data_IF_841307711978
#
_entry.id   IF_841307711978
#
_cell.length_a   1.000
_cell.length_b   1.000
_cell.length_c   1.000
_cell.angle_alpha   90.00
_cell.angle_beta   90.00
_cell.angle_gamma   90.00
#
_symmetry.space_group_name_H-M   'P 1'
#
loop_
_entity.id
_entity.type
_entity.pdbx_description
1 polymer ?
#
# COMPACT_ATOMS: atom_id res chain seq x y z
N UNK A 1 8.72 25.38 -11.74
CA UNK A 1 7.22 25.39 -10.60
C UNK A 1 7.46 25.08 -9.45
N UNK A 2 7.54 25.90 -8.20
CA UNK A 2 7.96 25.41 -6.23
C UNK A 2 7.36 25.05 -6.38
N UNK A 3 5.30 24.96 -6.66
CA UNK A 3 4.60 23.92 -5.99
C UNK A 3 4.58 22.62 -6.52
N UNK A 4 5.34 22.07 -7.37
CA UNK A 4 5.59 20.76 -8.07
C UNK A 4 6.76 20.26 -7.61
N UNK A 5 8.29 21.02 -6.81
CA UNK A 5 9.15 20.81 -5.99
C UNK A 5 8.67 20.18 -4.75
N UNK A 6 7.37 21.06 -4.30
CA UNK A 6 7.44 20.92 -2.60
C UNK A 6 6.09 19.48 -2.31
N UNK A 7 5.84 18.72 -3.45
CA UNK A 7 5.14 17.70 -3.28
C UNK A 7 6.16 16.67 -2.55
N UNK A 8 5.41 16.22 -1.33
CA UNK A 8 5.60 15.33 -0.34
C UNK A 8 5.09 13.97 -0.81
N UNK A 9 6.02 12.77 -0.90
CA UNK A 9 5.38 11.62 -0.75
C UNK A 9 5.81 11.11 0.13
N UNK A 10 6.82 10.98 0.68
CA UNK A 10 6.63 10.46 2.35
C UNK A 10 6.06 8.83 2.49
N UNK A 11 6.37 8.34 1.24
CA UNK A 11 5.28 6.91 1.81
C UNK A 11 5.69 5.82 3.06
N UNK A 12 5.00 5.52 3.39
CA UNK A 12 4.97 5.29 4.77
C UNK A 12 4.30 3.63 4.67
N UNK A 13 4.84 3.18 3.66
CA UNK A 13 4.09 1.16 3.76
C UNK A 13 5.49 0.52 3.00
N UNK A 14 5.26 -0.95 3.86
CA UNK A 14 6.11 -2.12 3.23
C UNK A 14 4.68 -2.85 2.83
N UNK A 15 5.62 -3.80 1.98
CA UNK A 15 4.63 -5.23 1.34
C UNK A 15 5.17 -6.54 1.88
N UNK A 16 4.35 -7.26 2.29
CA UNK A 16 4.74 -8.92 3.28
C UNK A 16 4.00 -9.67 1.90
N UNK A 17 4.52 -10.79 0.86
CA UNK A 17 3.99 -11.52 0.45
C UNK A 17 4.01 -12.81 0.92
N UNK A 18 3.15 -13.71 1.33
CA UNK A 18 3.06 -15.14 1.57
C UNK A 18 2.78 -16.06 1.00
N UNK A 19 3.96 -17.29 0.03
CA UNK A 19 3.30 -18.01 -0.41
C UNK A 19 2.71 -18.87 0.79
N UNK A 20 1.62 -19.83 0.96
CA UNK A 20 1.47 -20.54 1.80
C UNK A 20 0.84 -22.11 1.48
N UNK A 21 1.02 -23.25 2.01
CA UNK A 21 1.36 -24.63 1.82
C UNK A 21 -0.68 -25.18 2.06
N UNK A 22 -1.63 -24.25 2.69
CA UNK A 22 -3.12 -24.34 2.69
C UNK A 22 -3.55 -22.95 3.22
N UNK A 23 -4.67 -23.14 3.65
CA UNK A 23 -5.50 -21.30 4.23
C UNK A 23 -5.16 -21.18 5.70
N UNK A 24 -4.60 -20.00 5.87
CA UNK A 24 -4.03 -18.96 7.80
C UNK A 24 -5.95 -19.90 8.21
N UNK A 25 -5.64 -20.45 9.16
CA UNK A 25 -6.52 -20.41 10.33
C UNK A 25 -6.70 -19.38 11.51
N UNK A 26 -7.53 -18.58 11.41
CA UNK A 26 -7.97 -17.30 12.43
C UNK A 26 -8.09 -17.56 13.57
N UNK A 27 -8.23 -17.43 15.03
CA UNK A 27 -8.16 -18.05 16.12
C UNK A 27 -9.88 -17.18 16.73
N UNK A 28 -9.99 -15.89 15.75
CA UNK A 28 -11.64 -15.95 16.09
C UNK A 28 -12.22 -16.12 15.30
N UNK A 29 -12.15 -17.39 13.98
CA UNK A 29 -12.54 -17.75 13.40
C UNK A 29 -13.44 -19.25 14.09
N UNK A 30 -14.74 -19.68 13.84
CA UNK A 30 -15.00 -20.99 13.94
C UNK A 30 -14.34 -21.75 12.74
N UNK A 31 -14.00 -22.99 13.02
CA UNK A 31 -13.69 -24.06 12.57
C UNK A 31 -13.92 -24.11 11.34
N UNK A 32 -13.17 -24.08 10.07
CA UNK A 32 -13.62 -24.63 8.45
C UNK A 32 -14.46 -22.77 8.41
N UNK A 33 -14.91 -21.87 8.68
CA UNK A 33 -15.27 -20.97 8.35
C UNK A 33 -14.55 -19.78 7.81
N UNK A 34 -14.33 -19.64 6.60
CA UNK A 34 -14.01 -19.24 5.41
C UNK A 34 -14.33 -17.78 4.87
N UNK A 35 -15.83 -17.08 5.16
CA UNK A 35 -16.37 -16.38 4.28
C UNK A 35 -15.43 -15.29 4.75
N UNK A 36 -15.22 -14.71 5.69
CA UNK A 36 -14.44 -13.64 6.07
C UNK A 36 -13.41 -13.35 5.76
N UNK A 37 -12.47 -14.49 5.52
CA UNK A 37 -11.52 -14.72 4.71
C UNK A 37 -11.46 -13.74 3.21
N UNK A 38 -12.62 -13.68 2.52
CA UNK A 38 -13.08 -13.40 1.20
C UNK A 38 -12.61 -11.65 1.29
N UNK A 39 -12.77 -11.06 2.68
CA UNK A 39 -12.52 -9.56 2.45
C UNK A 39 -11.59 -9.19 2.74
N UNK A 40 -10.90 -7.52 3.07
CA UNK A 40 -9.88 -7.67 3.48
C UNK A 40 -9.64 -7.63 5.31
N UNK A 41 -8.80 -8.03 5.33
CA UNK A 41 -8.42 -8.33 7.21
C UNK A 41 -7.94 -7.39 7.66
N UNK A 42 -7.73 -6.76 8.61
CA UNK A 42 -7.33 -5.78 9.39
C UNK A 42 -6.41 -5.91 10.81
N UNK A 43 -5.91 -6.05 10.86
CA UNK A 43 -4.94 -6.36 12.48
C UNK A 43 -4.22 -4.91 12.66
N UNK A 44 -5.64 -4.15 13.33
CA UNK A 44 -5.35 -3.07 13.97
C UNK A 44 -6.22 -3.07 15.60
N UNK A 45 -5.09 -3.43 16.82
CA UNK A 45 -5.92 -3.64 17.78
C UNK A 45 -6.85 -2.12 18.48
N UNK A 46 -6.04 -1.70 18.22
CA UNK A 46 -6.95 0.27 18.50
C UNK A 46 -6.53 1.12 18.25
N UNK A 47 -6.82 2.68 18.30
CA UNK A 47 -6.26 3.65 17.91
C UNK A 47 -5.31 3.83 18.65
N UNK A 48 -4.63 3.40 19.71
CA UNK A 48 -3.23 3.76 20.50
C UNK A 48 -2.17 2.63 19.48
N UNK A 49 -2.72 1.50 19.27
CA UNK A 49 -1.54 1.24 18.47
C UNK A 49 -1.00 1.18 17.14
N UNK A 50 -2.74 2.77 16.53
CA UNK A 50 -2.35 3.24 15.34
C UNK A 50 -1.71 3.98 15.44
N UNK A 51 -1.38 5.10 16.53
CA UNK A 51 -0.95 6.31 16.67
C UNK A 51 0.65 5.78 17.39
N UNK A 52 0.64 4.88 17.99
CA UNK A 52 2.06 4.67 18.01
C UNK A 52 3.13 3.51 16.98
N UNK A 53 2.22 2.90 15.80
CA UNK A 53 2.88 2.59 14.80
C UNK A 53 3.43 3.92 14.11
N UNK A 54 2.57 5.01 13.76
CA UNK A 54 2.70 6.20 13.13
C UNK A 54 3.99 7.30 13.83
N UNK A 55 3.81 6.96 15.06
CA UNK A 55 4.83 7.41 15.79
C UNK A 55 6.21 7.58 15.80
N UNK A 56 6.18 5.64 15.56
CA UNK A 56 7.67 4.62 14.93
C UNK A 56 8.80 5.50 14.02
N UNK A 57 7.27 5.34 12.84
CA UNK A 57 7.37 6.46 11.93
C UNK A 57 8.22 7.77 11.12
N UNK A 58 7.68 8.18 12.37
CA UNK A 58 8.01 9.75 12.71
C UNK A 58 9.12 9.73 13.10
N UNK A 59 9.41 9.07 13.73
CA UNK A 59 11.27 8.86 14.49
C UNK A 59 12.00 7.81 13.58
N UNK A 60 11.54 7.83 12.01
CA UNK A 60 12.09 6.61 11.44
C UNK A 60 12.10 5.27 11.75
N UNK A 61 11.38 4.85 12.50
CA UNK A 61 11.34 3.36 12.76
C UNK A 61 10.22 2.41 12.00
N UNK A 62 10.37 1.40 12.06
CA UNK A 62 8.81 0.88 11.91
C UNK A 62 8.25 0.15 13.28
N UNK A 63 6.89 -0.33 13.13
CA UNK A 63 6.50 -0.51 14.75
C UNK A 63 6.83 -1.85 14.85
N UNK A 64 7.11 -2.63 16.55
CA UNK A 64 6.95 -3.96 16.67
C UNK A 64 5.22 -4.36 16.06
N UNK A 65 4.49 -3.14 16.36
CA UNK A 65 2.77 -3.63 16.31
C UNK A 65 2.83 -2.74 15.50
N UNK A 66 2.92 -3.67 14.13
CA UNK A 66 2.11 -2.90 12.96
C UNK A 66 0.82 -2.85 12.74
N UNK A 67 0.35 -1.71 12.00
CA UNK A 67 -0.94 -2.13 10.96
C UNK A 67 -1.06 -2.59 9.92
N UNK A 68 -1.63 -3.84 10.32
CA UNK A 68 -1.47 -5.08 8.99
C UNK A 68 -3.04 -5.46 8.03
N UNK A 69 -2.84 -4.54 6.81
CA UNK A 69 -3.95 -5.14 5.83
C UNK A 69 -3.86 -6.61 5.44
N UNK A 70 -4.56 -7.47 4.94
CA UNK A 70 -4.55 -8.14 4.80
C UNK A 70 -5.40 -8.99 3.86
N UNK A 71 -4.94 -9.78 2.28
CA UNK A 71 -5.74 -9.69 1.57
C UNK A 71 -5.10 -11.57 0.96
N UNK A 72 -6.38 -12.04 0.60
CA UNK A 72 -5.51 -13.57 0.04
C UNK A 72 -6.59 -13.57 -1.38
N UNK A 73 -5.71 -13.44 -2.46
CA UNK A 73 -6.43 -13.26 -3.87
C UNK A 73 -6.58 -14.42 -4.29
N UNK A 74 -5.80 -15.69 -3.79
CA UNK A 74 -6.39 -16.83 -4.37
C UNK A 74 -7.35 -17.79 -4.50
N UNK A 75 -8.75 -16.58 -3.01
CA UNK A 75 -9.80 -16.98 -2.85
C UNK A 75 -10.76 -16.45 -3.83
N UNK A 76 -10.45 -15.40 -4.50
CA UNK A 76 -11.55 -14.84 -5.60
C UNK A 76 -10.62 -15.21 -6.82
N UNK A 77 -9.53 -15.48 -7.20
CA UNK A 77 -8.45 -15.82 -7.77
C UNK A 77 -7.81 -17.28 -8.05
N UNK A 78 -8.06 -18.30 -8.06
CA UNK A 78 -7.40 -19.53 -7.67
C UNK A 78 -6.10 -19.92 -8.25
N UNK A 79 -6.18 -19.43 -9.97
CA UNK A 79 -5.01 -19.90 -10.83
C UNK A 79 -3.86 -18.58 -10.42
N UNK A 80 -3.81 -17.85 -9.22
CA UNK A 80 -2.99 -17.10 -8.70
C UNK A 80 -1.88 -18.34 -7.78
N UNK A 81 -2.14 -19.02 -7.70
CA UNK A 81 -1.15 -20.06 -6.93
C UNK A 81 -1.16 -22.17 -7.58
N UNK A 82 -0.41 -22.87 -7.21
CA UNK A 82 -0.79 -24.02 -7.75
C UNK A 82 -2.18 -24.44 -6.82
N UNK A 83 -3.06 -25.69 -7.00
CA UNK A 83 -4.41 -26.45 -6.33
C UNK A 83 -3.77 -26.72 -4.67
N UNK A 84 -4.69 -26.41 -4.04
CA UNK A 84 -4.15 -25.89 -3.00
C UNK A 84 -3.53 -25.10 -1.95
N UNK A 85 -2.38 -24.59 -2.54
CA UNK A 85 -1.85 -23.56 -2.15
C UNK A 85 -2.93 -22.07 -2.19
N UNK A 86 -1.89 -21.16 -1.54
CA UNK A 86 -2.56 -19.70 -1.31
C UNK A 86 -1.77 -18.75 -1.21
N UNK A 87 -1.56 -17.13 -1.65
CA UNK A 87 -1.12 -16.68 -1.65
C UNK A 87 -1.65 -15.37 -0.71
N UNK A 88 -1.27 -14.90 0.77
CA UNK A 88 -1.26 -13.45 0.95
C UNK A 88 -0.55 -12.58 0.81
N UNK A 89 -0.99 -11.21 0.58
CA UNK A 89 -0.49 -10.58 0.82
C UNK A 89 -1.09 -9.44 1.94
N UNK A 90 -0.05 -8.83 2.64
CA UNK A 90 -0.05 -7.97 3.60
C UNK A 90 0.78 -6.99 3.33
N UNK A 91 -0.14 -5.54 2.98
CA UNK A 91 0.26 -4.27 2.89
C UNK A 91 0.67 -3.96 4.64
N UNK A 92 1.83 -3.60 5.19
CA UNK A 92 2.46 -2.87 6.29
C UNK A 92 2.56 -1.33 6.39
N UNK A 93 1.31 -0.85 6.87
CA UNK A 93 1.05 0.71 6.97
C UNK A 93 2.55 1.27 8.43
N UNK A 94 2.74 2.12 7.91
CA UNK A 94 3.61 3.18 8.72
C UNK A 94 5.34 2.50 8.87
N UNK A 95 5.49 1.91 7.43
CA UNK A 95 6.81 1.58 7.11
C UNK A 95 8.11 2.91 6.13
N UNK A 96 8.63 3.61 7.24
CA UNK A 96 9.37 5.29 6.88
C UNK A 96 10.35 4.96 5.01
N UNK A 97 9.70 5.50 4.20
CA UNK A 97 10.97 5.66 3.26
C UNK A 97 12.07 5.75 4.04
N UNK A 98 13.21 6.40 4.81
CA UNK A 98 14.03 6.92 5.19
C UNK A 98 13.95 6.29 7.04
N UNK A 99 14.89 5.56 7.27
CA UNK A 99 15.37 4.55 8.84
C UNK A 99 16.31 5.53 9.88
N UNK A 100 15.78 5.96 10.82
CA UNK A 100 16.76 6.22 11.09
C UNK A 100 17.93 5.12 11.92
N UNK A 101 19.52 5.62 12.26
CA UNK A 101 20.65 4.96 12.17
C UNK A 101 20.66 3.44 11.78
N UNK A 102 19.81 3.51 10.62
CA UNK A 102 20.00 2.35 10.10
C UNK A 102 19.59 2.10 8.38
N UNK A 103 19.47 0.91 7.39
CA UNK A 103 18.85 0.95 6.32
C UNK A 103 18.10 -0.29 6.19
N UNK A 104 16.97 0.09 5.19
CA UNK A 104 16.21 -1.10 4.52
C UNK A 104 17.14 -2.67 4.59
N UNK A 105 18.37 -2.13 3.51
CA UNK A 105 19.31 -3.75 3.97
C UNK A 105 19.16 -4.58 5.48
N UNK A 106 18.97 -3.63 6.08
CA UNK A 106 19.31 -4.53 7.60
C UNK A 106 18.48 -4.66 7.81
N UNK A 107 16.97 -4.29 8.00
CA UNK A 107 15.97 -4.17 8.50
C UNK A 107 14.61 -5.06 7.48
N UNK A 108 14.93 -4.81 6.48
CA UNK A 108 13.91 -6.03 5.95
C UNK A 108 13.30 -7.20 6.17
N UNK A 109 14.49 -8.63 6.27
CA UNK A 109 14.00 -9.33 7.31
C UNK A 109 13.49 -9.46 8.55
N UNK A 110 13.85 -7.91 9.68
CA UNK A 110 13.43 -7.53 10.98
C UNK A 110 12.57 -7.44 10.86
N UNK A 111 11.19 -6.67 9.77
CA UNK A 111 10.24 -6.23 9.23
C UNK A 111 9.67 -7.19 8.95
N UNK A 112 10.09 -8.01 8.11
CA UNK A 112 9.44 -9.40 7.78
C UNK A 112 8.99 -10.19 8.74
N UNK A 113 9.95 -10.23 10.07
CA UNK A 113 10.00 -11.15 11.52
C UNK A 113 8.70 -10.40 12.21
N UNK A 114 8.69 -8.91 12.21
CA UNK A 114 7.68 -8.81 13.23
C UNK A 114 6.70 -8.93 12.74
N UNK A 115 6.12 -8.88 11.25
CA UNK A 115 4.66 -8.83 10.57
C UNK A 115 4.64 -10.56 10.95
N UNK A 116 4.98 -11.18 10.55
CA UNK A 116 4.85 -12.84 11.15
C UNK A 116 4.51 -13.05 12.44
N UNK A 117 5.49 -12.82 13.29
CA UNK A 117 5.17 -12.69 14.34
C UNK A 117 4.37 -12.20 14.91
N UNK A 118 3.59 -10.95 14.85
CA UNK A 118 2.18 -9.96 14.91
C UNK A 118 1.02 -11.00 14.39
N UNK A 119 1.25 -11.82 13.49
CA UNK A 119 0.01 -12.34 12.08
C UNK A 119 -0.28 -14.20 13.65
N UNK A 120 1.13 -14.30 13.81
CA UNK A 120 0.75 -15.73 14.19
C UNK A 120 -0.19 -15.32 15.69
N UNK A 121 0.08 -14.47 16.45
CA UNK A 121 -0.66 -14.14 17.08
C UNK A 121 -2.19 -14.44 17.09
N UNK A 122 -2.65 -14.00 15.82
CA UNK A 122 -4.05 -14.36 15.29
C UNK A 122 -4.56 -15.98 14.62
N UNK A 123 -3.24 -16.26 14.02
CA UNK A 123 -3.43 -17.63 12.94
C UNK A 123 -2.11 -18.39 13.53
N UNK A 124 -3.08 -19.41 14.56
CA UNK A 124 -1.79 -20.32 14.95
C UNK A 124 -1.09 -20.97 14.41
N UNK A 125 -2.05 -21.54 13.01
CA UNK A 125 -1.04 -22.37 11.91
C UNK A 125 -0.11 -21.90 10.90
N UNK A 126 -0.28 -20.66 11.23
CA UNK A 126 0.69 -19.86 10.36
C UNK A 126 2.36 -19.81 9.95
N UNK A 127 3.08 -20.34 10.82
CA UNK A 127 4.17 -20.72 10.87
C UNK A 127 4.59 -21.92 10.10
N UNK A 128 3.72 -22.73 10.48
CA UNK A 128 3.35 -24.18 10.05
C UNK A 128 3.34 -24.34 8.19
N UNK A 129 2.39 -23.39 8.01
CA UNK A 129 1.98 -23.16 6.37
C UNK A 129 2.46 -22.60 5.70
N UNK A 130 3.78 -21.53 5.69
CA UNK A 130 4.49 -20.21 4.77
C UNK A 130 5.66 -21.45 4.20
N UNK A 131 5.44 -21.42 2.92
CA UNK A 131 6.22 -22.24 1.77
C UNK A 131 7.63 -21.22 1.57
N UNK A 132 7.18 -20.02 1.75
CA UNK A 132 7.86 -18.76 0.91
C UNK A 132 7.70 -17.10 1.54
N UNK A 133 8.80 -16.63 1.99
CA UNK A 133 8.22 -14.76 2.49
C UNK A 133 8.85 -14.25 1.34
N UNK A 134 8.49 -12.93 0.62
CA UNK A 134 8.57 -11.88 0.18
C UNK A 134 8.63 -10.49 0.96
N UNK A 135 9.16 -9.71 1.08
CA UNK A 135 9.56 -8.24 1.42
C UNK A 135 9.74 -7.66 0.53
N UNK A 136 9.12 -6.55 0.67
CA UNK A 136 9.11 -5.24 -0.47
C UNK A 136 9.27 -3.83 0.55
N UNK A 137 10.54 -3.60 0.50
CA UNK A 137 10.52 -2.15 1.48
C UNK A 137 10.18 -0.64 0.62
N UNK A 138 10.08 0.22 1.33
CA UNK A 138 9.69 1.60 0.75
C UNK A 138 10.62 1.85 -0.49
N UNK A 139 11.83 1.31 -0.37
CA UNK A 139 12.96 1.49 -1.97
C UNK A 139 12.41 0.13 -2.86
N UNK A 140 12.26 -1.37 -2.61
CA UNK A 140 11.92 -1.76 -4.01
C UNK A 140 10.58 -1.41 -4.49
N UNK A 141 9.52 -0.51 -3.56
CA UNK A 141 8.18 -0.18 -4.19
C UNK A 141 8.52 0.79 -5.16
N UNK A 142 9.07 2.12 -4.71
CA UNK A 142 10.24 2.90 -5.92
C UNK A 142 10.56 2.33 -6.73
N UNK A 143 11.86 1.40 -6.65
CA UNK A 143 12.26 0.98 -8.02
C UNK A 143 11.79 -0.02 -8.78
N UNK A 144 11.17 -0.65 -8.51
CA UNK A 144 10.31 -1.77 -9.08
C UNK A 144 8.76 -1.32 -9.78
N UNK A 145 8.13 -0.51 -9.21
CA UNK A 145 7.13 0.45 -9.48
C UNK A 145 6.74 1.90 -9.91
N UNK A 146 8.01 2.39 -9.55
CA UNK A 146 7.92 3.79 -9.86
C UNK A 146 7.24 4.74 -8.79
N UNK A 147 6.93 3.94 -7.45
CA UNK A 147 6.13 4.75 -6.20
C UNK A 147 7.20 5.58 -5.60
N UNK A 148 7.02 6.91 -5.91
CA UNK A 148 7.91 7.92 -5.48
C UNK A 148 8.24 8.20 -4.16
N UNK A 149 9.07 7.87 -3.52
CA UNK A 149 9.24 7.49 -2.17
C UNK A 149 8.81 6.36 -1.48
N UNK A 150 8.18 5.24 -2.07
CA UNK A 150 7.16 4.19 -1.70
C UNK A 150 5.73 4.73 -1.45
N UNK A 151 5.31 6.32 -1.80
CA UNK A 151 3.73 6.32 -1.65
C UNK A 151 3.23 5.87 -2.72
N UNK A 152 1.89 5.04 -2.08
CA UNK A 152 0.94 4.19 -2.82
C UNK A 152 -0.05 4.92 -3.82
N UNK A 153 -0.40 6.40 -3.05
CA UNK A 153 -0.70 7.48 -3.82
C UNK A 153 -0.35 8.51 -4.79
N UNK A 154 0.57 8.11 -5.03
CA UNK A 154 1.86 8.90 -5.54
C UNK A 154 1.52 10.56 -5.38
N UNK A 155 1.96 10.13 -3.73
CA UNK A 155 1.84 12.11 -3.07
C UNK A 155 1.00 11.79 -1.88
N UNK A 156 1.82 12.27 -0.80
CA UNK A 156 0.83 12.32 0.46
C UNK A 156 -0.79 12.54 0.54
N UNK A 157 -1.71 12.12 1.64
CA UNK A 157 -3.03 12.06 1.78
C UNK A 157 -3.40 13.39 2.79
N UNK A 158 -2.70 14.57 2.42
CA UNK A 158 -2.76 15.59 3.90
C UNK A 158 -3.34 16.77 3.43
N UNK A 159 -3.97 17.79 4.33
CA UNK A 159 -5.10 18.58 3.38
C UNK A 159 -4.36 19.63 2.61
N UNK A 160 -3.23 19.65 2.81
CA UNK A 160 -2.93 20.44 1.33
C UNK A 160 -2.20 19.50 0.39
N UNK A 161 -2.33 18.47 0.36
CA UNK A 161 -2.73 17.56 -1.06
C UNK A 161 -3.54 16.87 -1.66
N UNK A 162 -4.67 17.15 -1.04
CA UNK A 162 -5.49 16.14 -1.56
C UNK A 162 -7.03 16.68 -2.29
N UNK A 163 -7.65 16.18 -2.85
CA UNK A 163 -8.91 16.13 -4.06
C UNK A 163 -8.19 17.39 -4.93
N UNK A 164 -8.52 18.62 -4.59
CA UNK A 164 -8.48 19.72 -6.22
C UNK A 164 -7.43 20.22 -6.23
N UNK A 165 -6.49 19.79 -5.14
CA UNK A 165 -4.52 20.16 -4.28
C UNK A 165 -3.86 19.35 -5.31
N UNK A 166 -4.56 18.35 -5.74
CA UNK A 166 -4.04 17.20 -6.45
C UNK A 166 -3.51 17.75 -7.96
N UNK A 167 -2.38 17.40 -8.40
CA UNK A 167 -1.12 17.05 -8.16
C UNK A 167 -0.76 18.66 -7.18
N UNK A 168 -0.94 19.43 -7.75
CA UNK A 168 -0.74 21.01 -7.35
C UNK A 168 -1.82 21.90 -7.61
N UNK A 169 -2.46 23.10 -7.24
CA UNK A 169 -3.16 24.10 -7.58
C UNK A 169 -2.67 24.12 -9.33
N UNK A 170 -3.94 24.20 -9.83
CA UNK A 170 -3.64 24.89 -11.51
C UNK A 170 -3.99 23.99 -12.42
N UNK A 171 -2.95 22.54 -11.87
CA UNK A 171 -3.03 21.30 -13.00
C UNK A 171 -3.69 20.27 -12.61
N UNK A 172 -4.54 20.04 -11.42
CA UNK A 172 -5.75 19.38 -10.81
C UNK A 172 -6.91 19.34 -11.90
N UNK A 173 -7.35 20.30 -13.11
CA UNK A 173 -7.78 19.69 -13.76
C UNK A 173 -7.60 19.05 -14.70
N UNK A 174 -6.44 18.12 -15.21
CA UNK A 174 -6.03 17.06 -15.57
C UNK A 174 -5.13 17.57 -16.84
N UNK A 175 -5.31 19.03 -17.13
CA UNK A 175 -4.12 19.17 -18.12
C UNK A 175 -2.80 19.62 -17.77
N UNK A 176 -1.56 19.79 -18.46
CA UNK A 176 -0.39 19.91 -18.13
C UNK A 176 -0.18 21.17 -18.62
N UNK A 177 1.03 22.22 -18.24
CA UNK A 177 1.61 23.36 -19.48
C UNK A 177 1.85 22.60 -20.24
N UNK A 178 2.28 20.96 -20.70
CA UNK A 178 2.81 21.03 -21.76
C UNK A 178 1.46 20.46 -22.80
N UNK A 179 1.36 21.53 -23.56
CA UNK A 179 -0.11 20.74 -24.77
C UNK A 179 -0.04 19.68 -24.91
N UNK A 180 -1.25 18.77 -24.92
CA UNK A 180 -1.51 17.37 -25.69
C UNK A 180 -0.85 16.48 -24.52
N UNK A 181 -0.35 16.72 -22.98
CA UNK A 181 -0.32 16.02 -22.17
C UNK A 181 -1.33 16.41 -20.87
N UNK A 182 -1.53 15.04 -20.82
CA UNK A 182 -2.91 14.89 -19.48
C UNK A 182 -2.25 14.29 -18.37
N UNK A 183 -3.19 14.58 -17.47
CA UNK A 183 -2.37 13.69 -16.28
C UNK A 183 -3.77 12.78 -15.60
N UNK A 184 -3.74 11.61 -14.96
CA UNK A 184 -4.92 10.71 -14.89
C UNK A 184 -4.41 9.70 -14.12
N UNK A 185 -3.48 9.62 -13.21
CA UNK A 185 -2.52 8.70 -12.11
C UNK A 185 -2.88 8.85 -11.06
N UNK A 186 -2.97 8.15 -10.18
CA UNK A 186 -3.47 8.01 -8.71
C UNK A 186 -3.21 9.22 -7.80
N UNK A 187 -2.03 10.25 -8.47
CA UNK A 187 -1.59 11.39 -7.73
C UNK A 187 -2.11 12.31 -8.12
N UNK A 188 -3.47 12.46 -9.31
CA UNK A 188 -4.14 13.25 -9.23
C UNK A 188 -6.14 13.41 -8.56
N UNK A 189 -6.08 14.72 -8.90
CA UNK A 189 -7.84 14.27 -8.46
C UNK A 189 -8.80 13.17 -9.19
N UNK A 190 -10.04 12.95 -8.66
CA UNK A 190 -10.17 13.43 -7.16
C UNK A 190 -9.45 12.38 -5.79
N UNK A 191 -8.45 11.52 -5.94
CA UNK A 191 -7.84 10.83 -5.05
C UNK A 191 -6.84 9.40 -5.63
N UNK A 192 -6.06 8.95 -4.78
CA UNK A 192 -5.07 8.04 -5.44
C UNK A 192 -6.03 6.84 -4.77
N UNK A 193 -5.67 5.47 -5.10
CA UNK A 193 -6.11 4.20 -5.05
C UNK A 193 -6.72 3.92 -6.84
N UNK A 194 -6.84 2.87 -6.75
CA UNK A 194 -7.15 1.77 -8.17
C UNK A 194 -8.99 2.53 -8.04
N UNK A 195 -9.10 3.46 -8.51
CA UNK A 195 -10.85 4.07 -9.05
C UNK A 195 -11.16 4.19 -10.01
N UNK A 196 -9.69 4.56 -11.03
CA UNK A 196 -10.40 4.17 -12.32
C UNK A 196 -10.48 5.98 -12.65
N UNK A 197 -11.23 7.09 -12.01
CA UNK A 197 -11.95 8.20 -11.75
C UNK A 197 -11.07 9.42 -12.42
N UNK A 198 -9.36 9.22 -12.38
CA UNK A 198 -8.45 10.02 -12.47
C UNK A 198 -8.03 10.05 -14.09
N UNK A 199 -8.01 8.60 -14.73
CA UNK A 199 -8.16 8.43 -15.79
C UNK A 199 -8.89 8.50 -16.36
N UNK A 200 -10.25 8.42 -16.25
CA UNK A 200 -11.39 9.14 -17.36
C UNK A 200 -11.53 10.39 -17.23
N UNK A 201 -11.18 11.06 -15.81
CA UNK A 201 -11.54 12.36 -16.26
C UNK A 201 -10.72 13.42 -17.15
N UNK A 202 -9.24 12.96 -17.05
CA UNK A 202 -8.23 13.49 -18.17
C UNK A 202 -8.41 13.03 -19.52
N UNK A 203 -8.82 11.35 -20.02
CA UNK A 203 -9.75 11.45 -20.99
C UNK A 203 -10.77 12.37 -21.42
N UNK A 204 -11.83 12.54 -20.80
CA UNK A 204 -12.90 13.60 -20.71
C UNK A 204 -12.66 15.21 -21.46
N UNK A 205 -11.18 15.08 -20.53
CA UNK A 205 -10.77 16.78 -20.88
C UNK A 205 -9.70 16.71 -22.19
N UNK A 206 -9.36 15.34 -22.82
CA UNK A 206 -8.44 15.43 -23.88
C UNK A 206 -9.35 15.02 -24.80
N UNK A 207 -10.62 14.52 -24.71
CA UNK A 207 -11.50 14.75 -25.87
C UNK A 207 -12.38 16.10 -26.00
N UNK A 208 -12.68 16.41 -25.15
CA UNK A 208 -13.01 18.05 -25.33
C UNK A 208 -12.24 18.86 -26.38
N UNK A 209 -10.79 18.77 -25.81
CA UNK A 209 -9.46 19.79 -26.31
C UNK A 209 -9.58 19.07 -27.78
N UNK A 210 -9.64 18.19 -28.21
CA UNK A 210 -9.63 17.67 -29.22
C UNK A 210 -11.00 18.28 -30.41
N UNK A 211 -12.10 18.43 -30.04
CA UNK A 211 -13.09 19.59 -30.25
C UNK A 211 -13.04 20.64 -30.57
N UNK A 212 -12.11 21.43 -29.83
CA UNK A 212 -12.28 22.93 -30.25
C UNK A 212 -11.01 23.19 -30.84
N UNK A 213 -9.82 22.57 -31.15
CA UNK A 213 -8.82 22.61 -32.37
C UNK A 213 -9.01 21.97 -33.67
#
# INVERSE_FOLDING_TARGET
>A
NRAVSNIKFRGAVAKVNLALDTLPQFAALPAGETTPLHGRIQIAPGLMNIERAYDAAKYGQFSTRPYLEIVIPTLHAPHLAPAGKHTMSILVQYAPYNLRNTTWEQQREPLGDTVINTLAEYIPNLRDIILHRQVLTPLDLEQQYGLAEGSLYHGEMTLDQLLFMRPVPGWAQYRTPIPGLYFGGSGAHPGGGITGEPGRMAARELLHDLKQG
#
